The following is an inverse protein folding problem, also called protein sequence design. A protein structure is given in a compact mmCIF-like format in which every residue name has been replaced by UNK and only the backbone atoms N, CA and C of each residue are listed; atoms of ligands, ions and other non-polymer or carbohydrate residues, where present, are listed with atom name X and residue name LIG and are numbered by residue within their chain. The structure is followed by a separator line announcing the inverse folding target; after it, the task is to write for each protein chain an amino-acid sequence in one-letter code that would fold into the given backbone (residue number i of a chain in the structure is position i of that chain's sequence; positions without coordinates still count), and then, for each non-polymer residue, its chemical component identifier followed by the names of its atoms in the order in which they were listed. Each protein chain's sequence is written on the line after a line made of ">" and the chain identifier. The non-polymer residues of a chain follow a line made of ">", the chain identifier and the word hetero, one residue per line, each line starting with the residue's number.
data_IF_982340780171
#
_entry.id   IF_982340780171
#
_cell.length_a   1.000
_cell.length_b   1.000
_cell.length_c   1.000
_cell.angle_alpha   90.00
_cell.angle_beta   90.00
_cell.angle_gamma   90.00
#
_symmetry.space_group_name_H-M   'P 1'
#
loop_
_entity.id
_entity.type
_entity.pdbx_description
1 polymer ?
#
# COMPACT_ATOMS: atom_id res chain seq x y z
N UNK A 1 -17.63 4.07 -10.35
CA UNK A 1 -17.27 5.93 -10.29
C UNK A 1 -16.17 6.17 -9.57
N UNK A 2 -14.98 6.30 -10.39
CA UNK A 2 -13.76 7.06 -9.77
C UNK A 2 -14.16 8.18 -9.36
N UNK A 3 -14.32 8.14 -7.73
CA UNK A 3 -14.62 8.93 -6.66
C UNK A 3 -12.73 9.65 -6.35
N UNK A 4 -12.60 10.32 -6.91
CA UNK A 4 -11.06 10.96 -7.21
C UNK A 4 -11.12 11.60 -5.84
N UNK A 5 -10.31 11.85 -4.76
CA UNK A 5 -9.52 11.88 -3.92
C UNK A 5 -9.63 13.55 -3.88
N UNK A 6 -10.84 14.27 -3.15
CA UNK A 6 -11.00 15.63 -3.22
C UNK A 6 -9.46 16.78 -2.18
N UNK A 7 -9.13 17.86 -2.68
CA UNK A 7 -8.14 18.16 -2.21
C UNK A 7 -8.51 19.01 -0.46
N UNK A 8 -10.18 18.72 -0.23
CA UNK A 8 -10.46 19.12 0.93
C UNK A 8 -10.12 17.88 1.72
N UNK A 9 -10.51 16.94 1.50
CA UNK A 9 -10.41 15.11 2.12
C UNK A 9 -8.90 15.52 2.28
N UNK A 10 -7.62 15.66 1.64
CA UNK A 10 -5.95 15.79 1.55
C UNK A 10 -6.23 16.92 3.24
N UNK A 11 -6.26 17.61 2.85
CA UNK A 11 -6.19 19.03 3.76
C UNK A 11 -6.76 18.48 4.97
N UNK A 12 -7.72 17.82 5.33
CA UNK A 12 -8.38 17.22 6.72
C UNK A 12 -7.28 15.89 7.09
N UNK A 13 -7.38 15.05 6.08
CA UNK A 13 -5.89 14.23 7.09
C UNK A 13 -4.92 14.50 7.18
N UNK A 14 -4.25 15.65 6.32
CA UNK A 14 -2.77 16.34 7.15
C UNK A 14 -3.00 16.94 7.93
N UNK A 15 -4.09 17.91 8.36
CA UNK A 15 -4.42 18.42 9.71
C UNK A 15 -4.79 17.27 10.72
N UNK A 16 -5.30 16.11 10.79
CA UNK A 16 -5.59 15.12 11.71
C UNK A 16 -3.92 14.36 11.92
N UNK A 17 -3.51 13.92 11.18
CA UNK A 17 -2.15 13.13 10.89
C UNK A 17 -0.97 14.33 11.87
N UNK A 18 -1.10 15.73 11.79
CA UNK A 18 -0.13 16.52 12.15
C UNK A 18 -0.44 17.11 13.55
N UNK A 19 -1.61 17.69 13.45
CA UNK A 19 -1.89 18.07 15.28
C UNK A 19 -2.58 16.78 15.97
N UNK A 20 -2.57 15.74 15.94
CA UNK A 20 -3.13 14.55 16.61
C UNK A 20 -2.10 14.57 17.63
N UNK A 21 -2.23 14.00 18.82
CA UNK A 21 -1.37 13.47 19.79
C UNK A 21 -0.89 11.65 19.28
N UNK A 22 0.18 11.44 19.22
CA UNK A 22 0.46 10.05 19.05
C UNK A 22 -0.05 9.49 20.01
N UNK A 23 0.30 9.53 20.86
CA UNK A 23 0.08 8.71 22.27
C UNK A 23 -1.39 8.66 22.15
N UNK A 24 -2.08 8.91 21.59
CA UNK A 24 -3.23 8.01 21.42
C UNK A 24 -3.94 7.68 19.98
N UNK A 25 -3.37 7.81 19.17
CA UNK A 25 -3.46 7.26 17.69
C UNK A 25 -2.38 6.23 17.15
N UNK A 26 -1.22 6.14 17.59
CA UNK A 26 -0.11 5.83 16.92
C UNK A 26 0.37 6.49 15.55
N UNK A 27 1.42 6.08 15.09
CA UNK A 27 2.44 6.80 14.14
C UNK A 27 1.46 6.45 12.94
N UNK A 28 0.80 7.23 12.02
CA UNK A 28 0.29 7.08 10.84
C UNK A 28 1.36 6.86 9.87
N UNK A 29 1.46 6.17 8.33
CA UNK A 29 2.27 6.35 7.74
C UNK A 29 2.52 7.27 6.84
N UNK A 30 1.24 8.40 6.66
CA UNK A 30 1.57 9.67 6.74
C UNK A 30 2.84 10.35 7.34
N UNK A 31 2.04 10.20 8.76
CA UNK A 31 3.28 11.34 9.76
C UNK A 31 4.77 10.78 9.20
N UNK A 32 4.72 9.21 9.57
CA UNK A 32 5.81 8.40 8.89
C UNK A 32 7.19 8.88 8.05
N UNK A 33 6.22 9.19 6.67
CA UNK A 33 6.41 9.78 5.27
C UNK A 33 7.27 11.16 5.23
N UNK A 34 6.61 12.41 6.06
CA UNK A 34 6.75 13.40 6.53
C UNK A 34 7.81 13.75 7.30
N UNK A 35 7.80 12.66 8.37
CA UNK A 35 8.95 12.96 9.48
C UNK A 35 10.33 12.36 8.32
N UNK A 36 10.36 11.32 7.48
CA UNK A 36 11.30 10.65 6.74
C UNK A 36 11.96 12.03 5.73
N UNK A 37 11.08 12.63 5.03
CA UNK A 37 11.18 14.12 4.26
C UNK A 37 12.25 14.92 5.11
N UNK A 38 11.63 15.40 6.36
CA UNK A 38 12.35 16.12 7.11
C UNK A 38 13.73 15.85 7.61
N UNK A 39 13.95 14.84 7.73
CA UNK A 39 15.05 13.81 7.97
C UNK A 39 15.95 14.10 6.64
N UNK A 40 15.82 13.50 5.66
CA UNK A 40 15.93 14.01 4.19
C UNK A 40 16.89 15.31 4.21
N UNK A 41 16.10 16.19 4.69
CA UNK A 41 16.07 17.62 4.78
C UNK A 41 17.67 18.31 5.17
N UNK A 42 17.25 17.33 6.59
CA UNK A 42 18.31 17.67 7.48
C UNK A 42 19.62 17.11 7.34
N UNK A 43 19.83 16.11 6.75
CA UNK A 43 20.99 15.10 6.07
C UNK A 43 21.44 15.62 4.86
N UNK A 44 20.86 16.31 3.81
CA UNK A 44 21.41 17.75 3.43
C UNK A 44 21.51 18.89 3.92
N UNK A 45 20.57 19.68 4.68
CA UNK A 45 21.46 21.06 5.64
C UNK A 45 22.41 20.82 6.36
N UNK A 46 22.72 19.75 7.46
CA UNK A 46 23.78 19.44 8.40
C UNK A 46 25.06 19.12 7.57
N UNK A 47 25.39 18.30 6.99
CA UNK A 47 26.48 17.92 6.22
C UNK A 47 26.75 19.54 5.51
N UNK A 48 26.68 20.06 5.03
CA UNK A 48 26.59 21.50 4.11
C UNK A 48 27.03 22.47 5.27
N UNK A 49 26.50 22.49 6.21
CA UNK A 49 27.06 23.52 7.16
C UNK A 49 28.34 23.24 7.86
N UNK A 50 28.40 21.69 8.06
CA UNK A 50 29.47 21.07 9.02
C UNK A 50 31.03 21.23 7.56
N UNK A 51 31.11 21.19 6.32
CA UNK A 51 31.87 21.30 5.46
C UNK A 51 32.13 23.12 5.47
N UNK A 52 31.40 23.76 5.71
CA UNK A 52 31.66 25.31 5.61
C UNK A 52 31.86 25.80 6.77
N UNK A 53 31.69 25.21 7.74
CA UNK A 53 32.75 25.25 8.97
C UNK A 53 34.09 24.70 9.12
N UNK A 54 34.34 23.69 8.39
CA UNK A 54 35.51 23.23 8.07
C UNK A 54 36.39 23.72 6.76
N UNK A 55 35.73 25.27 6.72
CA UNK A 55 36.77 25.56 6.09
C UNK A 55 36.22 25.66 4.29
N UNK A 56 34.96 24.91 4.00
CA UNK A 56 35.17 24.42 2.65
C UNK A 56 34.24 25.46 1.79
N UNK A 57 34.43 25.92 0.68
CA UNK A 57 33.71 27.19 -0.22
C UNK A 57 31.48 26.74 0.15
N UNK A 58 30.53 27.71 0.33
CA UNK A 58 29.47 26.82 0.40
C UNK A 58 29.12 26.27 -1.04
N UNK A 59 29.57 26.98 -2.31
CA UNK A 59 29.28 26.33 -3.25
C UNK A 59 29.99 24.91 -3.24
N UNK A 60 30.66 24.96 -3.49
CA UNK A 60 31.85 23.19 -3.35
C UNK A 60 30.63 22.10 -2.45
N UNK A 61 30.62 22.90 -0.99
CA UNK A 61 29.89 22.17 0.07
C UNK A 61 28.67 21.41 -0.26
N UNK A 62 27.59 22.22 -1.64
CA UNK A 62 26.77 22.10 -1.29
C UNK A 62 27.32 20.69 -2.62
N UNK A 63 27.77 21.33 -3.81
CA UNK A 63 28.38 20.04 -4.80
C UNK A 63 28.49 18.78 -4.03
N UNK A 64 29.48 18.26 -2.94
CA UNK A 64 30.19 17.73 -2.40
C UNK A 64 28.56 16.14 -1.68
N UNK A 65 27.77 17.60 -0.71
CA UNK A 65 26.68 17.19 -0.33
C UNK A 65 25.82 16.51 -1.39
N UNK A 66 25.23 16.93 -2.17
CA UNK A 66 24.46 16.33 -3.48
C UNK A 66 24.45 15.43 -4.08
N UNK A 67 25.98 15.52 -4.81
CA UNK A 67 26.84 14.49 -5.42
C UNK A 67 26.45 13.16 -4.45
N UNK A 68 26.83 13.39 -2.76
CA UNK A 68 26.79 11.75 -2.28
C UNK A 68 25.73 11.83 -2.21
N UNK A 69 24.55 13.01 -1.95
CA UNK A 69 23.22 11.77 -2.13
C UNK A 69 22.62 11.21 -3.30
N UNK A 70 23.30 11.87 -4.71
CA UNK A 70 22.36 11.47 -5.69
C UNK A 70 23.12 9.78 -5.76
N UNK A 71 24.47 9.50 -5.40
CA UNK A 71 24.99 8.45 -5.53
C UNK A 71 24.55 7.73 -4.59
N UNK A 72 24.05 7.76 -3.07
CA UNK A 72 23.87 6.97 -2.66
C UNK A 72 22.34 6.50 -2.54
N UNK A 73 20.98 7.66 -3.37
CA UNK A 73 19.89 7.61 -4.05
C UNK A 73 19.93 6.22 -5.41
N UNK A 74 21.00 6.14 -5.90
CA UNK A 74 21.22 5.34 -6.93
C UNK A 74 21.22 4.04 -6.82
N UNK A 75 22.58 4.21 -5.77
CA UNK A 75 22.55 2.92 -4.57
C UNK A 75 20.98 2.47 -4.68
N UNK A 76 20.35 3.33 -3.62
CA UNK A 76 19.17 2.60 -3.12
C UNK A 76 18.28 2.19 -3.89
N UNK A 77 17.89 2.94 -5.32
CA UNK A 77 17.39 2.61 -6.08
C UNK A 77 17.25 1.19 -7.17
N UNK A 78 18.63 1.17 -7.09
CA UNK A 78 18.69 -0.06 -7.57
C UNK A 78 18.82 -1.81 -6.49
N UNK A 79 18.53 -1.33 -4.86
CA UNK A 79 18.13 -2.28 -4.96
C UNK A 79 17.17 -3.57 -4.95
N UNK A 80 16.51 -3.24 -5.46
CA UNK A 80 15.60 -4.56 -5.78
C UNK A 80 16.27 -5.66 -7.00
N UNK A 81 17.59 -4.56 -7.36
CA UNK A 81 18.24 -6.25 -8.43
C UNK A 81 19.25 -6.63 -7.69
N UNK A 82 19.96 -6.52 -6.55
CA UNK A 82 20.47 -6.99 -6.04
C UNK A 82 20.27 -7.32 -4.24
N UNK A 83 19.50 -6.62 -3.57
CA UNK A 83 19.40 -6.72 -2.51
C UNK A 83 18.50 -8.59 -2.15
N UNK A 84 18.43 -9.35 -1.25
CA UNK A 84 17.12 -10.69 -1.94
C UNK A 84 16.35 -9.93 -1.20
N UNK A 85 16.35 -9.62 0.02
CA UNK A 85 14.94 -8.97 0.64
C UNK A 85 14.37 -8.42 0.03
N UNK A 86 14.96 -7.20 -1.22
CA UNK A 86 13.87 -6.87 -2.35
C UNK A 86 13.68 -7.01 -3.12
N UNK A 87 14.42 -8.16 -3.60
CA UNK A 87 14.43 -9.22 -5.26
C UNK A 87 13.55 -9.95 -4.88
N UNK A 88 12.60 -10.19 -4.03
CA UNK A 88 12.02 -11.87 -4.08
C UNK A 88 12.39 -13.19 -5.24
N UNK A 89 11.91 -13.77 -5.65
CA UNK A 89 12.36 -14.85 -6.50
C UNK A 89 12.00 -14.08 -8.02
N UNK A 90 11.89 -13.25 -7.96
CA UNK A 90 11.68 -12.43 -9.61
C UNK A 90 10.34 -12.59 -10.58
N UNK A 91 9.59 -13.33 -9.68
CA UNK A 91 8.04 -13.85 -10.48
C UNK A 91 7.21 -12.35 -10.21
N UNK A 92 7.41 -11.45 -9.69
CA UNK A 92 6.78 -10.41 -9.83
C UNK A 92 8.05 -9.07 -10.13
N UNK A 93 7.96 -8.15 -11.06
CA UNK A 93 8.61 -6.95 -11.25
C UNK A 93 8.65 -5.70 -10.64
N UNK A 94 9.29 -5.01 -9.54
CA UNK A 94 9.22 -4.07 -9.19
C UNK A 94 8.19 -2.62 -10.07
N UNK A 95 7.50 -1.99 -9.29
CA UNK A 95 6.83 -0.48 -10.13
C UNK A 95 7.86 0.17 -9.73
N UNK A 96 8.68 0.35 -11.20
CA UNK A 96 9.56 0.87 -11.29
C UNK A 96 9.30 2.66 -11.09
N UNK A 97 8.25 2.91 -12.14
CA UNK A 97 7.48 4.66 -12.00
C UNK A 97 7.43 5.16 -10.38
N UNK A 98 6.81 3.70 -9.49
CA UNK A 98 6.52 4.22 -8.42
C UNK A 98 8.05 4.33 -7.57
N UNK A 99 9.23 3.94 -7.70
CA UNK A 99 10.14 3.95 -7.37
C UNK A 99 11.36 4.85 -7.53
N UNK A 100 11.24 4.83 -8.76
CA UNK A 100 11.47 6.75 -9.64
C UNK A 100 10.99 7.54 -8.80
N UNK A 101 9.90 7.70 -8.37
CA UNK A 101 9.04 9.19 -7.88
C UNK A 101 9.37 8.91 -6.16
N UNK A 102 9.61 7.66 -5.14
CA UNK A 102 10.33 7.68 -4.16
C UNK A 102 11.52 8.43 -3.98
N UNK A 103 12.63 7.54 -5.04
CA UNK A 103 14.30 8.04 -5.21
C UNK A 103 14.50 9.77 -5.50
N UNK A 104 13.39 10.24 -6.33
CA UNK A 104 13.54 12.01 -6.93
C UNK A 104 12.88 12.45 -5.68
N UNK A 105 11.94 11.87 -5.13
CA UNK A 105 11.29 12.66 -3.71
C UNK A 105 12.46 13.16 -3.17
N UNK A 106 13.01 12.14 -2.46
CA UNK A 106 14.20 11.81 -1.31
C UNK A 106 15.44 12.80 -2.18
N UNK A 107 15.90 12.57 -3.48
CA UNK A 107 16.72 13.31 -3.70
C UNK A 107 16.29 15.23 -3.39
N UNK A 108 15.25 15.45 -3.70
CA UNK A 108 14.87 16.60 -3.55
C UNK A 108 14.74 17.34 -2.57
N UNK A 109 14.56 16.48 -1.36
CA UNK A 109 14.64 17.21 0.12
C UNK A 109 16.08 17.18 0.49
N UNK A 110 16.85 16.18 0.37
CA UNK A 110 18.47 16.41 0.27
C UNK A 110 18.97 17.75 0.12
N UNK A 111 18.40 17.84 -1.57
CA UNK A 111 19.26 19.26 -2.65
C UNK A 111 18.33 20.37 -1.19
N UNK A 112 17.37 20.03 -1.04
CA UNK A 112 16.46 21.14 -0.97
C UNK A 112 17.06 22.07 0.52
N UNK A 113 17.72 20.73 1.50
CA UNK A 113 18.34 20.98 2.39
C UNK A 113 19.56 21.85 2.58
N UNK A 114 20.29 20.82 1.82
CA UNK A 114 21.71 21.63 1.13
C UNK A 114 21.80 22.77 0.73
N UNK A 115 20.34 22.91 -0.19
CA UNK A 115 20.97 24.72 -1.26
C UNK A 115 20.10 25.46 -0.36
N UNK A 116 19.13 25.16 1.00
CA UNK A 116 18.42 25.92 2.00
C UNK A 116 20.24 26.76 2.59
N UNK A 117 21.28 26.16 3.16
CA UNK A 117 22.03 26.35 3.71
C UNK A 117 23.21 27.71 2.56
N UNK A 118 23.21 27.28 1.85
CA UNK A 118 24.39 28.02 0.23
C UNK A 118 23.35 29.25 0.36
N UNK A 119 21.99 29.46 0.02
CA UNK A 119 21.64 30.40 -0.59
C UNK A 119 21.58 31.42 1.00
N UNK A 120 20.88 30.88 2.24
CA UNK A 120 21.00 31.57 3.67
C UNK A 120 22.80 32.35 3.59
N UNK A 121 24.16 31.60 3.37
CA UNK A 121 25.64 31.89 3.66
C UNK A 121 25.71 33.00 2.34
N UNK A 122 25.44 33.18 1.51
CA UNK A 122 25.60 33.78 0.02
C UNK A 122 24.82 35.09 -0.14
N UNK A 123 23.59 35.19 0.75
CA UNK A 123 22.89 36.55 0.91
C UNK A 123 22.23 37.31 -0.06
N UNK A 124 21.93 36.72 -1.43
CA UNK A 124 21.75 37.57 -2.53
C UNK A 124 20.39 37.44 -2.55
N UNK A 125 19.60 38.24 -2.93
CA UNK A 125 18.10 38.40 -3.01
C UNK A 125 18.05 38.14 -4.66
N UNK A 126 18.36 37.78 -5.93
CA UNK A 126 18.12 37.17 -7.36
C UNK A 126 18.44 36.04 -6.90
N UNK A 127 18.41 34.75 -5.59
CA UNK A 127 18.60 33.50 -5.82
C UNK A 127 17.73 33.18 -5.16
N UNK A 128 17.02 34.01 -3.94
CA UNK A 128 15.61 34.04 -3.81
C UNK A 128 14.67 33.11 -4.18
N UNK A 129 14.52 34.11 -5.81
CA UNK A 129 13.67 33.86 -6.59
C UNK A 129 13.66 32.61 -7.01
N UNK A 130 14.89 32.20 -7.38
CA UNK A 130 15.28 30.34 -7.95
C UNK A 130 15.02 29.79 -6.98
N UNK A 131 14.99 29.86 -5.71
CA UNK A 131 14.80 29.06 -4.60
C UNK A 131 13.19 28.90 -4.39
N UNK A 132 12.93 29.68 -4.57
CA UNK A 132 11.12 29.82 -4.09
C UNK A 132 10.47 28.49 -5.71
N UNK A 133 11.22 29.36 -6.37
CA UNK A 133 10.48 28.35 -8.14
C UNK A 133 11.02 26.60 -7.83
N UNK A 134 12.33 26.53 -7.19
CA UNK A 134 12.46 25.14 -6.88
C UNK A 134 11.80 24.56 -6.21
N UNK A 135 11.20 25.23 -5.10
CA UNK A 135 10.41 24.95 -3.83
C UNK A 135 8.85 24.70 -4.35
N UNK A 136 8.21 25.39 -5.41
CA UNK A 136 7.34 25.10 -6.11
C UNK A 136 7.52 23.82 -6.89
N UNK A 137 8.23 23.86 -7.80
CA UNK A 137 8.67 22.64 -8.48
C UNK A 137 8.64 20.90 -7.83
N UNK A 138 9.53 21.11 -6.56
CA UNK A 138 9.53 20.43 -5.68
C UNK A 138 7.90 19.80 -5.07
N UNK A 139 7.25 20.62 -4.51
CA UNK A 139 5.78 20.11 -3.84
C UNK A 139 5.08 20.01 -5.20
N UNK A 140 5.40 20.41 -6.64
CA UNK A 140 4.79 19.76 -7.78
C UNK A 140 4.61 18.36 -7.70
N UNK A 141 6.11 17.74 -7.72
CA UNK A 141 6.42 16.41 -7.97
C UNK A 141 6.44 15.62 -6.51
N UNK A 142 6.50 16.21 -5.55
CA UNK A 142 6.10 15.30 -4.38
C UNK A 142 4.11 14.56 -4.18
N UNK A 143 4.03 15.94 -4.93
CA UNK A 143 2.09 15.46 -5.01
C UNK A 143 2.05 13.88 -5.13
N UNK A 144 2.23 13.44 -6.32
CA UNK A 144 2.22 11.92 -6.69
C UNK A 144 2.78 11.02 -5.50
N UNK A 145 3.62 11.43 -4.92
CA UNK A 145 4.14 10.16 -3.77
C UNK A 145 3.67 10.40 -2.45
N UNK A 146 3.25 11.55 -2.41
CA UNK A 146 2.00 11.92 -0.85
C UNK A 146 0.72 11.22 -1.66
N UNK A 147 -0.01 11.14 -2.43
CA UNK A 147 -0.94 10.44 -2.46
C UNK A 147 -0.64 9.21 -2.74
N UNK A 148 0.36 8.62 -3.18
CA UNK A 148 0.42 7.36 -2.92
C UNK A 148 0.26 6.62 -1.63
N UNK A 149 1.21 7.55 -0.39
CA UNK A 149 1.30 7.47 0.92
C UNK A 149 0.14 7.38 1.59
N UNK A 150 -1.41 8.57 1.06
CA UNK A 150 -3.06 8.56 1.32
C UNK A 150 -3.63 6.75 0.71
N UNK A 151 -3.03 6.56 -0.22
CA UNK A 151 -3.73 5.68 -0.60
C UNK A 151 -3.24 4.17 0.57
N UNK A 152 -1.90 3.93 0.69
CA UNK A 152 -1.43 3.28 1.10
C UNK A 152 -1.63 3.16 2.67
N UNK A 153 -2.36 4.24 3.37
CA UNK A 153 -2.40 4.20 4.41
C UNK A 153 -4.21 3.80 4.61
N UNK A 154 -4.77 4.11 3.94
CA UNK A 154 -6.33 4.00 3.74
C UNK A 154 -6.83 2.69 3.55
N UNK A 155 -5.66 2.08 3.10
CA UNK A 155 -5.89 0.51 2.44
C UNK A 155 -6.13 -0.36 3.67
N UNK A 156 -4.94 -0.37 5.00
CA UNK A 156 -5.13 -0.68 6.25
C UNK A 156 -4.53 -1.95 6.39
N UNK A 157 -3.85 -1.58 5.41
CA UNK A 157 -2.75 -3.49 5.46
C UNK A 157 -2.23 -3.89 6.72
N UNK A 158 -1.66 -5.16 7.11
CA UNK A 158 -1.15 -5.15 8.00
C UNK A 158 0.25 -4.80 8.45
N UNK A 159 1.04 -4.91 7.52
CA UNK A 159 1.87 -4.30 7.35
C UNK A 159 2.33 -3.73 5.64
N UNK A 160 4.03 -3.13 5.38
CA UNK A 160 4.23 -2.95 4.14
C UNK A 160 4.52 -4.41 4.09
N UNK A 161 4.44 -4.31 2.23
CA UNK A 161 5.07 -5.95 1.20
C UNK A 161 4.73 -5.36 -0.26
N UNK A 162 6.28 -5.32 -0.85
CA UNK A 162 5.25 -5.08 -2.65
C UNK A 162 5.57 -6.15 -2.85
N UNK A 163 4.50 -6.50 -3.56
CA UNK A 163 4.59 -7.79 -4.50
C UNK A 163 5.92 -8.26 -5.34
N UNK A 164 6.45 -7.45 -5.61
CA UNK A 164 8.03 -8.20 -6.31
C UNK A 164 8.82 -8.18 -5.18
N UNK A 165 8.58 -8.38 -3.70
CA UNK A 165 9.18 -8.62 -2.78
C UNK A 165 8.83 -10.48 -2.64
N UNK A 166 8.15 -10.86 -3.22
CA UNK A 166 7.46 -12.29 -2.93
C UNK A 166 8.50 -13.19 -3.41
N UNK A 167 8.81 -14.30 -2.67
CA UNK A 167 9.88 -15.62 -2.68
C UNK A 167 9.41 -16.61 -2.74
N UNK A 168 8.09 -16.75 -2.35
CA UNK A 168 7.24 -17.78 -2.64
C UNK A 168 6.90 -18.47 -3.96
N UNK A 169 6.48 -19.97 -3.95
CA UNK A 169 6.34 -20.74 -5.19
C UNK A 169 4.73 -20.25 -5.67
N UNK A 170 4.47 -19.70 -7.02
CA UNK A 170 3.09 -19.89 -7.42
C UNK A 170 3.22 -20.32 -8.79
N UNK A 171 1.85 -20.96 -9.25
CA UNK A 171 1.76 -21.37 -10.74
C UNK A 171 2.28 -19.99 -11.28
N UNK A 172 2.71 -20.52 -12.98
CA UNK A 172 2.80 -19.54 -14.02
C UNK A 172 1.30 -18.69 -14.57
N UNK A 173 0.52 -19.29 -14.91
CA UNK A 173 -1.21 -18.86 -14.48
C UNK A 173 -1.57 -18.28 -13.83
N UNK A 174 -1.51 -18.01 -12.17
CA UNK A 174 -1.92 -17.60 -11.57
C UNK A 174 -1.09 -16.42 -11.65
N UNK A 175 0.36 -16.54 -11.49
CA UNK A 175 0.88 -15.56 -11.57
C UNK A 175 0.21 -14.29 -12.81
N UNK A 176 0.37 -14.91 -14.27
CA UNK A 176 -0.42 -14.15 -15.22
C UNK A 176 -1.93 -13.40 -14.75
N UNK A 177 -2.89 -14.35 -13.86
CA UNK A 177 -3.86 -14.23 -13.90
C UNK A 177 -3.78 -12.59 -12.76
N UNK A 178 -2.74 -12.47 -11.86
CA UNK A 178 -2.37 -11.79 -10.82
C UNK A 178 -2.16 -10.33 -12.27
N UNK A 179 -1.31 -10.64 -12.64
CA UNK A 179 -0.65 -9.40 -13.73
C UNK A 179 -1.90 -8.61 -13.83
N UNK A 180 -2.54 -9.76 -15.18
CA UNK A 180 -3.48 -9.03 -15.80
C UNK A 180 -4.60 -8.38 -15.19
N UNK A 181 -4.84 -9.03 -13.67
CA UNK A 181 -5.50 -8.03 -12.92
C UNK A 181 -4.92 -7.04 -12.55
N UNK A 182 -3.88 -6.43 -12.46
CA UNK A 182 -3.51 -5.01 -11.84
C UNK A 182 -3.28 -4.58 -13.26
N UNK A 183 -2.77 -4.76 -14.12
CA UNK A 183 -3.14 -4.20 -15.24
C UNK A 183 -4.30 -3.37 -15.87
N UNK A 184 -5.37 -4.39 -16.22
CA UNK A 184 -7.00 -4.21 -16.87
C UNK A 184 -7.52 -3.41 -15.37
N UNK A 185 -7.24 -4.08 -14.17
CA UNK A 185 -8.36 -3.69 -12.81
C UNK A 185 -9.90 -4.05 -13.40
N UNK A 186 -9.87 -5.44 -13.92
CA UNK A 186 -10.93 -5.98 -14.11
C UNK A 186 -11.94 -6.16 -12.73
N UNK A 187 -13.38 -5.22 -12.85
CA UNK A 187 -14.48 -5.24 -11.92
C UNK A 187 -15.50 -6.65 -11.42
N UNK A 188 -15.76 -6.76 -10.33
CA UNK A 188 -16.36 -7.65 -9.47
C UNK A 188 -15.43 -9.34 -10.19
N UNK A 189 -14.54 -9.35 -9.98
CA UNK A 189 -13.11 -10.31 -10.11
C UNK A 189 -13.06 -10.70 -8.96
N UNK A 190 -13.04 -12.13 -8.25
CA UNK A 190 -13.41 -12.71 -6.88
C UNK A 190 -11.97 -13.57 -6.83
N UNK A 191 -10.80 -13.58 -5.77
CA UNK A 191 -9.94 -14.54 -5.74
C UNK A 191 -10.14 -15.13 -4.61
N UNK A 192 -9.75 -16.33 -4.67
CA UNK A 192 -9.65 -17.60 -3.76
C UNK A 192 -8.35 -17.68 -3.51
N UNK A 193 -7.77 -17.55 -1.99
CA UNK A 193 -6.18 -17.44 -2.10
C UNK A 193 -6.05 -18.95 -0.84
N UNK A 194 -5.54 -20.03 -1.26
CA UNK A 194 -5.68 -21.20 -0.40
C UNK A 194 -4.42 -20.88 -0.26
N UNK A 195 -4.10 -21.81 1.12
CA UNK A 195 -2.41 -22.36 1.56
C UNK A 195 -2.68 -22.65 3.01
N UNK A 196 -1.59 -23.67 3.11
CA UNK A 196 -1.47 -23.83 4.19
C UNK A 196 -0.86 -22.92 5.55
N UNK A 197 -0.42 -22.79 6.86
CA UNK A 197 -0.01 -22.12 7.53
C UNK A 197 0.85 -22.29 6.98
N UNK A 198 1.91 -20.79 7.44
CA UNK A 198 2.84 -20.04 6.60
C UNK A 198 3.50 -19.90 5.52
N UNK A 199 1.97 -20.41 4.12
CA UNK A 199 2.56 -20.19 2.40
C UNK A 199 2.41 -19.39 2.14
N UNK A 200 2.27 -17.81 2.73
CA UNK A 200 2.46 -16.80 2.35
C UNK A 200 0.92 -16.19 1.40
N UNK A 201 -0.14 -17.14 2.06
CA UNK A 201 -1.24 -16.29 1.30
C UNK A 201 -1.39 -15.01 2.09
N UNK A 202 -1.40 -14.50 3.21
CA UNK A 202 -1.71 -13.03 3.71
C UNK A 202 -0.70 -12.21 2.70
N UNK A 203 0.55 -12.84 2.56
CA UNK A 203 1.97 -11.62 2.02
C UNK A 203 1.50 -11.59 0.81
N UNK A 204 1.12 -12.41 -0.20
CA UNK A 204 0.60 -12.49 -1.38
C UNK A 204 -0.67 -11.15 -1.45
N UNK A 205 -1.77 -11.83 -0.84
CA UNK A 205 -2.91 -10.60 -0.62
C UNK A 205 -3.06 -9.41 -0.47
N UNK A 206 -1.49 -8.81 0.49
CA UNK A 206 -1.26 -7.76 1.19
C UNK A 206 -0.51 -7.48 0.33
N UNK A 207 0.34 -7.94 -0.34
CA UNK A 207 0.89 -7.56 -1.90
C UNK A 207 0.29 -6.88 -2.93
N UNK A 208 -0.87 -7.77 -3.44
CA UNK A 208 -1.98 -7.39 -4.81
C UNK A 208 -2.16 -6.02 -3.88
N UNK A 209 -3.01 -6.10 -2.76
CA UNK A 209 -3.54 -4.73 -2.02
C UNK A 209 -2.59 -3.66 -1.97
N UNK A 210 -1.35 -3.87 -2.07
CA UNK A 210 -0.29 -2.83 -2.20
C UNK A 210 -0.11 -2.12 -3.47
N UNK A 211 -0.04 -3.26 -4.37
CA UNK A 211 0.42 -2.58 -5.82
C UNK A 211 -1.30 -2.25 -5.89
N UNK A 212 -2.27 -2.13 -5.81
CA UNK A 212 -3.65 -1.79 -6.34
C UNK A 212 -3.19 0.09 -5.31
N UNK A 213 -2.92 -0.13 -4.18
CA UNK A 213 -3.00 1.29 -3.39
C UNK A 213 -2.02 2.32 -4.28
N UNK A 214 -0.50 2.06 -4.33
CA UNK A 214 0.42 2.13 -5.29
C UNK A 214 -0.06 3.03 -6.87
N UNK A 215 -1.10 2.03 -7.29
CA UNK A 215 -1.37 2.88 -8.84
C UNK A 215 -2.47 3.72 -8.26
N UNK A 216 -2.60 4.05 -7.37
CA UNK A 216 -3.56 4.95 -7.14
C UNK A 216 -5.66 4.53 -6.51
N UNK A 217 -5.17 3.40 -6.49
CA UNK A 217 -6.44 2.45 -6.66
C UNK A 217 -6.92 1.96 -5.24
N UNK A 218 -8.32 2.19 -4.70
CA UNK A 218 -8.51 2.08 -3.45
C UNK A 218 -9.28 0.50 -3.01
N UNK A 219 -7.93 0.30 -2.28
CA UNK A 219 -7.75 -0.48 -1.68
C UNK A 219 -8.58 -0.95 -0.52
N UNK A 220 -8.95 -2.20 0.13
CA UNK A 220 -9.28 -2.08 2.03
C UNK A 220 -9.13 -3.64 2.73
N UNK A 221 -7.91 -3.60 3.36
CA UNK A 221 -7.65 -4.94 3.97
C UNK A 221 -8.97 -5.13 5.22
N UNK A 222 -8.90 -6.33 5.25
CA UNK A 222 -9.70 -6.65 6.83
C UNK A 222 -9.71 -8.45 7.28
N UNK A 223 -9.68 -8.81 8.51
CA UNK A 223 -9.63 -10.18 8.49
C UNK A 223 -11.40 -10.52 8.60
N UNK A 224 -11.09 -11.60 8.23
CA UNK A 224 -12.77 -12.07 8.47
C UNK A 224 -13.61 -11.27 9.85
N UNK A 225 -12.97 -11.75 10.64
CA UNK A 225 -14.06 -11.10 12.38
C UNK A 225 -13.87 -9.75 12.06
N UNK A 226 -13.31 -9.05 11.46
CA UNK A 226 -13.72 -7.76 11.31
C UNK A 226 -14.75 -7.07 10.45
N UNK A 227 -14.24 -8.23 9.48
CA UNK A 227 -15.17 -7.76 8.06
C UNK A 227 -17.37 -8.21 8.57
N UNK A 228 -16.87 -9.49 9.47
CA UNK A 228 -18.74 -9.93 9.55
C UNK A 228 -19.07 -8.43 10.46
N UNK A 229 -18.51 -7.68 11.19
CA UNK A 229 -18.74 -6.41 11.94
C UNK A 229 -19.18 -5.23 11.06
N UNK A 230 -17.98 -4.66 10.18
CA UNK A 230 -18.21 -3.64 9.41
C UNK A 230 -19.16 -3.83 8.28
N UNK A 231 -19.36 -5.31 7.72
CA UNK A 231 -20.62 -5.10 6.59
C UNK A 231 -22.19 -5.22 7.36
N UNK A 232 -22.25 -4.98 8.69
CA UNK A 232 -23.85 -4.91 9.69
C UNK A 232 -23.71 -3.29 9.80
N UNK A 233 -22.60 -2.47 9.87
CA UNK A 233 -22.41 -1.06 10.12
C UNK A 233 -23.10 -0.38 9.31
N UNK A 234 -24.34 0.50 9.47
CA UNK A 234 -25.15 1.67 8.82
C UNK A 234 -23.52 2.47 8.09
N UNK A 235 -24.52 3.15 6.83
CA UNK A 235 -23.11 4.19 6.43
C UNK A 235 -23.22 5.39 6.95
N UNK A 236 -23.63 5.32 7.99
CA UNK A 236 -23.85 6.26 9.25
C UNK A 236 -23.14 6.31 10.25
N UNK A 237 -22.25 4.83 10.68
CA UNK A 237 -21.28 4.63 11.63
C UNK A 237 -20.36 4.29 10.87
N UNK A 238 -20.11 4.32 9.49
CA UNK A 238 -19.18 4.09 8.58
C UNK A 238 -18.46 5.05 8.02
N UNK A 239 -18.98 6.45 8.43
CA UNK A 239 -18.79 7.77 7.93
C UNK A 239 -18.77 8.73 9.07
N UNK A 240 -18.46 7.63 10.77
CA UNK A 240 -18.32 8.70 11.20
C UNK A 240 -16.63 8.47 11.76
N UNK A 241 -16.11 7.29 11.34
CA UNK A 241 -14.43 7.27 11.30
C UNK A 241 -13.84 8.50 10.69
N UNK A 242 -13.49 9.45 11.32
CA UNK A 242 -12.60 10.24 11.31
C UNK A 242 -11.19 10.34 10.79
N UNK A 243 -10.81 9.46 10.35
CA UNK A 243 -9.25 8.47 10.06
C UNK A 243 -9.52 8.44 8.46
N UNK A 244 -10.49 7.72 8.27
CA UNK A 244 -10.81 7.11 6.87
C UNK A 244 -10.84 8.20 5.13
N UNK A 245 -10.29 8.03 4.32
CA UNK A 245 -10.78 8.34 3.23
C UNK A 245 -11.60 8.04 2.19
N UNK A 246 -11.75 6.70 2.68
CA UNK A 246 -12.81 5.80 2.08
C UNK A 246 -13.34 4.78 3.36
N UNK A 247 -14.66 3.86 2.50
CA UNK A 247 -15.36 3.15 3.75
C UNK A 247 -14.63 1.59 2.45
N UNK A 248 -14.91 -0.07 3.21
CA UNK A 248 -14.96 -0.72 2.34
C UNK A 248 -15.72 -0.18 1.41
N UNK A 249 -17.41 -0.36 1.09
CA UNK A 249 -17.82 -0.04 -0.12
C UNK A 249 -17.32 1.15 -0.96
N UNK A 250 -16.67 1.71 -0.84
CA UNK A 250 -16.15 2.71 -1.98
C UNK A 250 -14.58 1.76 -2.66
N UNK A 251 -14.16 1.08 -2.08
CA UNK A 251 -12.89 0.31 -2.12
C UNK A 251 -13.47 -0.87 -4.11
N UNK A 252 -12.42 -0.25 -4.40
CA UNK A 252 -12.48 -1.43 -5.72
C UNK A 252 -11.76 -2.54 -5.84
N UNK A 253 -10.93 -2.81 -4.24
CA UNK A 253 -10.18 -4.23 -3.53
C UNK A 253 -10.83 -4.34 -2.61
N UNK A 254 -11.22 -5.58 -2.10
CA UNK A 254 -11.02 -5.46 -0.31
C UNK A 254 -10.55 -7.06 -0.61
N UNK A 255 -9.65 -7.38 0.50
CA UNK A 255 -9.12 -8.20 1.38
C UNK A 255 -9.64 -8.90 2.32
N UNK A 256 -10.21 -9.84 2.47
CA UNK A 256 -10.73 -10.67 3.44
C UNK A 256 -9.70 -11.83 4.06
N UNK A 257 -9.22 -11.58 4.61
CA UNK A 257 -7.82 -12.62 5.54
C UNK A 257 -7.92 -13.06 6.82
N UNK A 258 -7.76 -14.28 6.90
CA UNK A 258 -8.12 -15.50 8.50
C UNK A 258 -9.16 -15.82 8.09
N UNK A 259 -10.04 -16.36 6.88
CA UNK A 259 -11.04 -17.42 6.88
C UNK A 259 -10.18 -19.22 7.31
N UNK A 260 -10.73 -19.70 8.06
CA UNK A 260 -10.35 -20.67 8.70
C UNK A 260 -8.81 -20.58 8.96
N UNK A 261 -7.94 -20.26 9.92
CA UNK A 261 -6.62 -19.74 9.63
C UNK A 261 -5.64 -20.68 9.70
N UNK A 262 -6.59 -22.02 10.59
CA UNK A 262 -5.53 -23.32 10.42
C UNK A 262 -5.44 -23.61 12.24
N UNK A 263 -4.81 -24.44 12.53
CA UNK A 263 -4.62 -25.04 13.64
C UNK A 263 -3.22 -24.36 14.23
N UNK A 264 -3.31 -24.09 15.47
CA UNK A 264 -4.07 -24.87 16.50
C UNK A 264 -5.05 -24.34 16.78
N UNK A 265 -5.63 -23.16 16.16
CA UNK A 265 -6.61 -22.16 16.43
C UNK A 265 -8.02 -23.16 16.49
N UNK A 266 -8.59 -24.22 17.33
CA UNK A 266 -9.68 -24.62 17.17
C UNK A 266 -10.71 -23.40 17.33
N UNK A 267 -10.69 -22.16 16.41
CA UNK A 267 -11.72 -20.96 16.31
C UNK A 267 -12.79 -22.08 15.05
N UNK A 268 -13.98 -21.50 15.05
CA UNK A 268 -15.02 -22.45 14.37
C UNK A 268 -14.61 -22.34 12.98
N UNK A 269 -14.45 -23.42 12.25
CA UNK A 269 -13.93 -23.95 10.89
C UNK A 269 -16.02 -23.47 10.11
N UNK A 270 -15.57 -22.99 9.38
CA UNK A 270 -16.91 -21.95 8.39
C UNK A 270 -16.91 -22.79 7.27
N UNK A 271 -17.80 -23.99 6.94
CA UNK A 271 -17.94 -24.52 5.49
C UNK A 271 -18.12 -23.67 4.77
N UNK A 272 -18.00 -23.75 3.61
CA UNK A 272 -18.28 -22.94 2.75
C UNK A 272 -19.87 -22.78 2.36
N UNK A 273 -20.89 -23.34 2.79
CA UNK A 273 -22.08 -23.12 2.88
C UNK A 273 -22.80 -22.42 3.85
N UNK A 274 -22.08 -22.66 4.75
CA UNK A 274 -22.28 -22.00 6.67
C UNK A 274 -21.84 -20.29 6.12
N UNK A 275 -20.68 -20.22 5.41
CA UNK A 275 -20.10 -18.94 5.37
C UNK A 275 -21.44 -18.17 4.02
N UNK A 276 -21.77 -18.61 3.24
CA UNK A 276 -22.93 -18.36 2.25
C UNK A 276 -24.14 -17.79 2.99
N UNK A 277 -24.61 -18.63 3.96
CA UNK A 277 -25.79 -18.77 4.47
C UNK A 277 -25.83 -17.66 6.00
N UNK A 278 -24.73 -17.60 6.75
CA UNK A 278 -24.27 -16.34 7.51
C UNK A 278 -23.82 -14.76 6.35
N UNK A 279 -23.58 -14.80 5.24
CA UNK A 279 -23.62 -13.62 4.17
C UNK A 279 -25.23 -13.29 3.90
N UNK A 280 -26.01 -14.11 3.79
CA UNK A 280 -27.17 -14.17 3.05
C UNK A 280 -27.97 -13.73 4.03
N UNK A 281 -28.29 -14.50 5.48
CA UNK A 281 -28.74 -13.74 6.44
C UNK A 281 -28.69 -12.97 6.83
N UNK A 282 -27.12 -12.49 7.28
CA UNK A 282 -27.09 -11.30 8.06
C UNK A 282 -26.60 -9.88 7.47
N UNK A 283 -26.44 -9.91 6.14
CA UNK A 283 -26.18 -9.26 5.66
C UNK A 283 -27.73 -8.04 4.86
N UNK A 284 -27.77 -7.10 4.71
CA UNK A 284 -28.13 -6.14 3.48
C UNK A 284 -28.38 -6.95 2.34
N UNK A 285 -29.39 -7.12 1.52
CA UNK A 285 -29.45 -7.23 0.00
C UNK A 285 -28.32 -6.00 -0.88
N UNK A 286 -28.41 -4.58 -0.44
CA UNK A 286 -27.56 -3.66 -0.76
C UNK A 286 -26.12 -3.87 -0.75
N UNK A 287 -25.75 -3.79 0.51
CA UNK A 287 -24.57 -4.69 0.79
C UNK A 287 -23.72 -6.00 0.18
N UNK A 288 -24.88 -7.25 -0.08
CA UNK A 288 -24.08 -8.00 -0.45
C UNK A 288 -24.43 -7.80 -1.97
N UNK A 289 -24.94 -6.92 -3.05
CA UNK A 289 -24.60 -6.41 -3.88
C UNK A 289 -23.60 -5.46 -4.43
N UNK A 290 -23.08 -4.69 -3.27
CA UNK A 290 -21.89 -4.37 -3.26
C UNK A 290 -20.76 -5.02 -3.44
N UNK A 291 -20.53 -5.78 -2.20
CA UNK A 291 -19.48 -7.35 -2.37
C UNK A 291 -19.56 -7.97 -3.84
N UNK A 292 -20.53 -8.03 -4.22
CA UNK A 292 -20.44 -8.56 -5.64
C UNK A 292 -19.99 -8.11 -6.61
N UNK A 293 -20.09 -7.19 -6.38
CA UNK A 293 -19.58 -5.54 -7.83
C UNK A 293 -18.15 -5.40 -7.58
N UNK A 294 -17.43 -5.28 -6.17
CA UNK A 294 -16.04 -5.21 -6.04
C UNK A 294 -15.29 -6.74 -6.35
N UNK A 295 -13.28 -5.94 -6.74
CA UNK A 295 -12.73 -7.34 -6.33
C UNK A 295 -12.62 -7.18 -5.05
N UNK A 296 -12.67 -8.86 -4.28
CA UNK A 296 -12.59 -9.46 -3.38
C UNK A 296 -11.29 -10.44 -3.34
N UNK A 297 -10.43 -10.66 -2.61
CA UNK A 297 -9.40 -11.53 -1.97
C UNK A 297 -10.34 -12.20 -1.02
N UNK A 298 -10.18 -13.48 -1.14
CA UNK A 298 -10.60 -14.23 0.05
C UNK A 298 -9.54 -14.79 0.39
N UNK A 299 -8.94 -15.25 1.63
CA UNK A 299 -7.60 -15.38 1.92
C UNK A 299 -8.22 -16.68 3.11
N UNK A 300 -7.81 -17.84 2.33
CA UNK A 300 -8.64 -19.44 3.41
C UNK A 300 -7.44 -19.96 3.67
N UNK A 301 -7.46 -20.55 4.88
CA UNK A 301 -6.35 -21.41 5.20
C UNK A 301 -7.35 -22.85 4.99
N UNK A 302 -5.95 -23.56 4.39
CA UNK A 302 -6.65 -25.39 4.11
C UNK A 302 -6.09 -26.03 5.40
N UNK A 303 -6.89 -26.97 6.29
CA UNK A 303 -6.00 -28.16 6.90
C UNK A 303 -5.46 -29.01 5.62
N UNK A 304 -4.79 -29.96 6.19
CA UNK A 304 -4.53 -31.09 5.02
C UNK A 304 -5.72 -31.87 4.79
N UNK A 305 -6.87 -32.08 5.80
CA UNK A 305 -7.93 -32.78 5.44
C UNK A 305 -9.11 -32.55 5.11
N UNK A 306 -9.85 -31.67 4.51
CA UNK A 306 -10.89 -30.81 4.63
C UNK A 306 -11.13 -29.26 3.83
N UNK A 307 -10.66 -29.31 2.75
CA UNK A 307 -10.95 -28.38 1.57
C UNK A 307 -10.77 -28.42 -0.03
N UNK A 308 -12.04 -29.10 -0.29
CA UNK A 308 -12.20 -28.80 -1.58
C UNK A 308 -12.13 -27.27 -2.19
N UNK A 309 -10.96 -27.10 -2.80
CA UNK A 309 -11.38 -25.56 -3.78
C UNK A 309 -12.60 -25.39 -4.34
N UNK A 310 -13.10 -26.40 -5.14
CA UNK A 310 -14.20 -26.34 -5.81
C UNK A 310 -15.80 -25.95 -4.87
N UNK A 311 -16.02 -26.50 -3.97
CA UNK A 311 -16.67 -26.21 -2.75
C UNK A 311 -16.34 -24.53 -2.39
N UNK A 312 -15.52 -24.15 -2.42
CA UNK A 312 -15.46 -22.49 -2.14
C UNK A 312 -16.13 -21.98 -3.63
N UNK A 313 -15.53 -22.49 -4.34
CA UNK A 313 -16.07 -21.70 -5.35
C UNK A 313 -17.34 -21.77 -5.95
N UNK A 314 -18.17 -22.91 -5.43
CA UNK A 314 -19.25 -22.93 -5.27
C UNK A 314 -20.38 -22.19 -4.38
N UNK A 315 -19.53 -21.92 -3.17
CA UNK A 315 -20.36 -21.37 -2.09
C UNK A 315 -20.16 -20.11 -2.50
N UNK A 316 -18.88 -19.44 -3.59
CA UNK A 316 -19.18 -18.00 -4.16
C UNK A 316 -20.12 -18.03 -5.33
N UNK A 317 -20.23 -19.09 -6.55
CA UNK A 317 -21.03 -19.19 -7.38
C UNK A 317 -22.48 -18.97 -6.80
N UNK A 318 -22.94 -19.69 -5.45
CA UNK A 318 -24.14 -19.71 -4.62
C UNK A 318 -24.39 -18.45 -3.89
N UNK A 319 -23.15 -17.38 -3.75
CA UNK A 319 -23.91 -16.23 -3.13
C UNK A 319 -24.09 -15.17 -4.28
N UNK A 320 -23.73 -15.38 -6.00
CA UNK A 320 -23.92 -14.54 -6.80
C UNK A 320 -22.97 -14.12 -8.21
N UNK A 321 -21.77 -14.94 -7.04
CA UNK A 321 -20.51 -14.08 -7.82
C UNK A 321 -20.64 -14.74 -9.29
N UNK A 322 -19.98 -14.26 -10.52
CA UNK A 322 -19.82 -15.06 -11.97
C UNK A 322 -18.80 -15.57 -11.87
N UNK A 323 -19.12 -16.92 -12.62
CA UNK A 323 -18.49 -17.58 -13.10
C UNK A 323 -16.70 -17.65 -13.25
N UNK A 324 -16.69 -16.39 -14.40
CA UNK A 324 -16.02 -16.14 -15.16
C UNK A 324 -15.02 -15.24 -14.32
N UNK A 325 -15.46 -14.60 -13.37
CA UNK A 325 -14.67 -13.37 -12.24
C UNK A 325 -14.39 -14.57 -11.04
N UNK A 326 -14.26 -15.82 -11.29
CA UNK A 326 -13.90 -16.15 -10.06
C UNK A 326 -12.49 -16.81 -10.30
N UNK A 327 -11.38 -17.08 -9.61
CA UNK A 327 -9.48 -17.28 -10.15
C UNK A 327 -9.50 -18.19 -8.69
N UNK A 328 -8.96 -18.77 -9.02
CA UNK A 328 -8.37 -19.70 -7.89
C UNK A 328 -7.03 -19.70 -7.65
N UNK A 329 -6.48 -19.61 -6.31
CA UNK A 329 -4.92 -19.43 -6.39
C UNK A 329 -4.24 -20.46 -5.29
N UNK A 330 -3.85 -21.47 -5.35
CA UNK A 330 -3.64 -22.39 -4.72
C UNK A 330 -1.71 -22.62 -4.47
N UNK A 331 -1.97 -22.42 -3.37
CA UNK A 331 -0.41 -22.00 -2.40
C UNK A 331 -0.11 -23.20 -1.87
N UNK A 332 -0.50 -24.45 -1.58
CA UNK A 332 -0.39 -25.74 -1.52
C UNK A 332 0.50 -26.74 -2.75
N UNK A 333 1.41 -26.07 -3.11
CA UNK A 333 2.28 -26.43 -4.48
C UNK A 333 3.08 -27.66 -3.88
N UNK A 334 1.97 -28.83 -3.75
CA UNK A 334 2.39 -30.26 -3.64
C UNK A 334 3.68 -30.44 -4.50
N UNK A 335 4.84 -31.05 -3.33
CA UNK A 335 6.06 -31.44 -3.72
C UNK A 335 5.66 -32.58 -4.85
#
# INVERSE_FOLDING_TARGET
>A
MKTTIRIVDVLKTLHADLIGKDSHRGITLTYGWMANQVGHFALGFIPTVILVICGYDPLHALGYVSAFWLLFEIYNALSPLYKKEYKGNGTFKPHWSNLTFDTFTDLCFFWLGSSSFYFLSVGRTNYFLIYIVGLVLIFLFTRFWFLTKLYQQNAFLPYQFRLSQWDGEIRPIDTETIKGFLANGNFAHHFIVFGGKGSGKTRLSVGIANEMAIRHRKSYYTTFSKFCNLINMSDLELNKSKFSLWNWNESELMVIDDINPGEPLNANKYDPNDLVEFIKNTYSERNISVLLKMNVIWVIGTSPMNSDQNEWKNALLKLGVNHQHISIIDLNLSE
#
